data_IF_661320761115
#
_entry.id   IF_661320761115
#
_cell.length_a   1.000
_cell.length_b   1.000
_cell.length_c   1.000
_cell.angle_alpha   90.00
_cell.angle_beta   90.00
_cell.angle_gamma   90.00
#
_symmetry.space_group_name_H-M   'P 1'
#
loop_
_entity.id
_entity.type
_entity.pdbx_description
1 polymer ?
#
# COMPACT_ATOMS: atom_id res chain seq x y z
N UNK A 1 8.58 -15.25 15.46
CA UNK A 1 8.32 -14.85 14.17
C UNK A 1 6.89 -13.72 14.97
N UNK A 2 7.54 -12.55 14.31
CA UNK A 2 6.26 -11.43 14.60
C UNK A 2 4.89 -12.14 13.89
N UNK A 3 3.88 -12.12 14.41
CA UNK A 3 2.32 -12.29 13.92
C UNK A 3 2.10 -10.69 12.87
N UNK A 4 1.36 -11.01 11.93
CA UNK A 4 0.91 -9.62 11.11
C UNK A 4 -0.07 -8.81 12.44
N UNK A 5 -0.55 -8.85 13.56
CA UNK A 5 -1.46 -8.31 14.21
C UNK A 5 0.13 -7.38 15.12
N UNK A 6 1.16 -8.23 15.31
CA UNK A 6 2.06 -6.72 16.20
C UNK A 6 2.92 -6.52 15.20
N UNK A 7 2.82 -6.83 14.06
CA UNK A 7 3.89 -5.87 12.95
C UNK A 7 2.88 -4.77 12.83
N UNK A 8 1.59 -4.92 12.53
CA UNK A 8 1.03 -3.67 12.34
C UNK A 8 0.37 -2.76 13.11
N UNK A 9 0.12 -3.57 14.93
CA UNK A 9 0.49 -2.33 15.66
C UNK A 9 1.67 -1.56 16.26
N UNK A 10 2.61 -2.20 15.64
CA UNK A 10 4.12 -1.73 16.13
C UNK A 10 3.94 -0.61 15.23
N UNK A 11 3.55 -0.72 13.84
CA UNK A 11 4.15 0.23 12.77
C UNK A 11 2.95 0.92 12.77
N UNK A 12 2.30 1.05 12.96
CA UNK A 12 1.20 2.33 13.27
C UNK A 12 1.14 3.18 14.68
N UNK A 13 1.88 2.46 15.30
CA UNK A 13 2.17 3.42 16.76
C UNK A 13 3.61 4.25 16.99
N UNK A 14 4.46 3.51 15.81
CA UNK A 14 5.76 4.04 15.39
C UNK A 14 5.58 5.50 14.62
N UNK A 15 5.06 5.19 13.52
CA UNK A 15 4.75 6.03 12.76
C UNK A 15 3.13 6.54 12.30
N UNK A 16 2.40 7.40 13.12
CA UNK A 16 0.85 7.30 13.40
C UNK A 16 0.38 8.17 11.86
N UNK A 17 0.00 7.13 10.90
CA UNK A 17 -0.64 7.73 9.60
C UNK A 17 -1.59 8.35 9.73
N UNK A 18 -2.02 9.49 8.99
CA UNK A 18 -3.50 10.31 8.55
C UNK A 18 -4.43 9.27 7.53
N UNK A 19 -4.23 8.42 7.15
CA UNK A 19 -4.66 7.60 6.09
C UNK A 19 -3.84 6.17 5.71
N UNK A 20 -4.35 5.32 5.55
CA UNK A 20 -3.51 3.77 5.22
C UNK A 20 -3.96 3.23 3.70
N UNK A 21 -3.02 3.38 3.21
CA UNK A 21 -3.64 2.39 1.58
C UNK A 21 -3.23 1.20 1.58
N UNK A 22 -3.59 0.37 0.87
CA UNK A 22 -3.16 -1.11 0.97
C UNK A 22 -3.57 -1.93 -0.87
N UNK A 23 -3.15 -2.88 -1.44
CA UNK A 23 -3.45 -2.80 -2.88
C UNK A 23 -4.02 -4.02 -2.76
N UNK A 24 -5.00 -4.61 -3.32
CA UNK A 24 -6.03 -5.90 -2.92
C UNK A 24 -5.44 -6.40 -4.84
N UNK A 25 -4.94 -7.37 -4.31
CA UNK A 25 -4.47 -8.54 -5.34
C UNK A 25 -5.92 -9.09 -6.05
N UNK A 26 -6.54 -9.02 -7.63
CA UNK A 26 -7.11 -10.01 -8.10
C UNK A 26 -6.88 -10.70 -8.94
N UNK A 27 -5.84 -11.22 -8.83
CA UNK A 27 -4.81 -12.46 -9.21
C UNK A 27 -4.98 -13.88 -8.48
N UNK A 28 -5.86 -13.98 -7.06
CA UNK A 28 -5.63 -15.29 -6.85
C UNK A 28 -6.61 -16.14 -7.71
N UNK A 29 -5.85 -17.29 -7.50
CA UNK A 29 -6.15 -18.56 -8.22
C UNK A 29 -6.60 -19.88 -7.44
N UNK A 30 -7.41 -19.68 -6.89
CA UNK A 30 -7.71 -20.33 -5.71
C UNK A 30 -8.91 -20.03 -4.81
N UNK A 31 -10.39 -20.48 -4.42
CA UNK A 31 -10.89 -19.73 -2.84
C UNK A 31 -9.53 -19.97 -1.74
N UNK A 32 -9.01 -21.08 -1.70
CA UNK A 32 -7.26 -20.81 -0.43
C UNK A 32 -7.00 -19.73 -0.49
N UNK A 33 -6.30 -19.54 -1.82
CA UNK A 33 -5.21 -18.36 -1.98
C UNK A 33 -6.15 -16.88 -1.57
N UNK A 34 -6.99 -16.93 -2.07
CA UNK A 34 -8.39 -15.50 -1.58
C UNK A 34 -7.99 -15.33 0.24
N UNK A 35 -7.79 -16.37 0.47
CA UNK A 35 -8.21 -16.51 2.29
C UNK A 35 -6.98 -15.84 2.64
N UNK A 36 -5.71 -16.21 2.24
CA UNK A 36 -4.32 -15.58 2.36
C UNK A 36 -3.71 -14.02 2.10
N UNK A 37 -4.80 -14.26 1.42
CA UNK A 37 -4.41 -12.80 0.45
C UNK A 37 -4.90 -11.73 1.13
N UNK A 38 -6.54 -11.80 1.64
CA UNK A 38 -7.17 -11.03 2.30
C UNK A 38 -7.14 -10.62 4.01
N UNK A 39 -6.94 -12.14 4.42
CA UNK A 39 -7.04 -11.92 5.72
C UNK A 39 -6.22 -11.07 6.38
N UNK A 40 -4.88 -10.93 6.08
CA UNK A 40 -3.84 -9.86 6.69
C UNK A 40 -3.81 -8.33 6.19
N UNK A 41 -5.19 -8.28 4.90
CA UNK A 41 -5.96 -6.73 5.01
C UNK A 41 -6.83 -6.50 5.31
N UNK A 42 -8.06 -7.62 6.08
CA UNK A 42 -8.67 -7.12 6.85
C UNK A 42 -8.48 -7.34 8.30
N UNK A 43 -7.19 -7.78 8.68
CA UNK A 43 -7.01 -7.29 10.34
C UNK A 43 -6.35 -6.06 10.55
N UNK A 44 -5.68 -5.39 9.20
CA UNK A 44 -4.91 -4.17 8.84
C UNK A 44 -6.49 -3.11 9.09
N UNK A 45 -7.07 -3.44 8.37
CA UNK A 45 -8.37 -2.44 8.02
C UNK A 45 -9.34 -2.30 9.61
N UNK A 46 -9.45 -3.21 10.51
CA UNK A 46 -10.11 -3.30 11.71
C UNK A 46 -8.89 -2.54 12.99
N UNK A 47 -7.70 -2.97 12.60
CA UNK A 47 -6.79 -2.02 13.48
C UNK A 47 -6.91 -0.26 13.43
N UNK A 48 -7.11 0.01 11.91
CA UNK A 48 -6.95 1.27 11.38
C UNK A 48 -8.74 1.76 11.73
N UNK A 49 -9.73 0.80 11.53
CA UNK A 49 -10.91 1.03 12.27
C UNK A 49 -10.92 1.63 13.59
N UNK A 50 -10.64 0.66 14.41
CA UNK A 50 -10.46 0.77 16.11
C UNK A 50 -9.64 2.12 16.29
N UNK A 51 -8.58 2.40 15.83
CA UNK A 51 -7.93 4.09 15.38
C UNK A 51 -8.28 5.11 15.00
N UNK A 52 -9.84 4.64 14.76
CA UNK A 52 -10.50 5.91 13.31
C UNK A 52 -8.92 6.18 12.65
N UNK A 53 -8.44 5.26 11.81
CA UNK A 53 -8.00 6.04 11.11
C UNK A 53 -7.87 5.51 9.52
N UNK A 54 -8.54 6.55 8.47
CA UNK A 54 -9.32 6.75 7.44
C UNK A 54 -7.98 5.08 6.49
N UNK A 55 -8.97 4.64 5.67
CA UNK A 55 -8.39 3.53 4.90
C UNK A 55 -9.03 3.28 3.55
N UNK A 56 -8.06 3.63 2.44
CA UNK A 56 -8.38 3.43 1.06
C UNK A 56 -8.01 2.29 0.53
N UNK A 57 -8.70 1.40 -0.04
CA UNK A 57 -8.48 0.13 -1.19
C UNK A 57 -8.14 0.55 -2.51
N UNK A 58 -6.86 0.30 -2.96
CA UNK A 58 -6.27 0.35 -4.23
C UNK A 58 -6.09 -0.89 -4.88
N UNK A 59 -6.38 -1.45 -6.42
CA UNK A 59 -6.00 -2.21 -7.35
C UNK A 59 -4.98 -2.06 -8.52
N UNK A 60 -4.85 -2.73 -9.14
CA UNK A 60 -3.73 -2.21 -10.42
C UNK A 60 -4.33 -1.04 -11.04
N UNK A 61 -5.55 -0.56 -11.25
CA UNK A 61 -6.33 0.47 -12.40
C UNK A 61 -6.04 1.63 -11.56
N UNK A 62 -6.00 1.83 -10.22
CA UNK A 62 -5.69 2.87 -9.12
C UNK A 62 -4.44 3.65 -9.73
N UNK A 63 -3.14 2.66 -10.17
CA UNK A 63 -1.59 3.59 -10.44
C UNK A 63 -1.77 3.84 -11.78
N UNK A 64 -3.07 4.97 -12.41
CA UNK A 64 -2.81 5.65 -13.34
C UNK A 64 -1.99 6.99 -13.73
N UNK A 65 -1.41 7.30 -14.58
CA UNK A 65 -0.54 8.72 -15.07
C UNK A 65 -1.61 9.50 -14.40
N UNK A 66 -2.86 9.89 -14.59
CA UNK A 66 -4.01 10.87 -14.39
C UNK A 66 -3.90 11.10 -13.00
N UNK A 67 -4.44 10.12 -12.00
CA UNK A 67 -4.49 9.84 -10.66
C UNK A 67 -3.17 10.84 -10.09
N UNK A 68 -1.82 10.78 -10.94
CA UNK A 68 -1.07 11.36 -10.48
C UNK A 68 -0.65 12.80 -10.90
N UNK A 69 -1.19 12.80 -11.46
CA UNK A 69 -0.97 14.45 -12.71
C UNK A 69 -0.22 14.64 -13.55
N UNK A 70 0.29 13.10 -13.94
CA UNK A 70 1.57 12.72 -14.81
C UNK A 70 1.32 12.69 -16.26
N UNK A 71 2.13 13.18 -17.04
CA UNK A 71 1.74 13.06 -18.67
C UNK A 71 1.64 11.49 -19.20
N UNK A 72 0.84 11.48 -19.64
CA UNK A 72 0.42 10.18 -20.91
C UNK A 72 1.89 9.50 -21.07
N UNK A 73 1.99 8.52 -20.64
CA UNK A 73 3.08 7.42 -21.21
C UNK A 73 3.86 7.32 -20.23
N UNK A 74 3.99 7.95 -18.97
CA UNK A 74 4.90 7.66 -17.55
C UNK A 74 4.13 7.23 -16.98
N UNK A 75 5.12 5.77 -16.17
CA UNK A 75 5.18 4.72 -15.48
C UNK A 75 5.22 5.92 -14.13
N UNK A 76 3.96 5.89 -13.00
CA UNK A 76 4.30 6.48 -11.89
C UNK A 76 5.41 6.20 -10.82
N UNK A 77 5.12 4.83 -10.88
CA UNK A 77 6.44 3.95 -10.03
C UNK A 77 7.58 4.70 -10.48
N UNK A 78 7.86 4.47 -11.61
CA UNK A 78 9.25 4.84 -12.25
C UNK A 78 9.49 6.51 -12.08
N UNK A 79 8.65 7.43 -12.20
CA UNK A 79 8.57 8.70 -11.88
C UNK A 79 8.69 8.94 -10.31
N UNK A 80 8.00 8.03 -9.66
CA UNK A 80 7.95 8.18 -8.28
C UNK A 80 9.24 7.53 -7.16
N UNK A 81 9.74 6.96 -8.27
CA UNK A 81 11.33 6.20 -7.21
C UNK A 81 12.09 7.24 -7.59
N UNK A 82 12.36 7.86 -8.96
CA UNK A 82 13.24 9.03 -9.45
C UNK A 82 13.33 9.73 -8.68
N UNK A 83 11.87 10.39 -8.45
CA UNK A 83 11.91 12.00 -7.38
C UNK A 83 12.29 11.63 -5.71
N UNK A 84 12.07 9.96 -5.24
CA UNK A 84 12.36 10.01 -3.94
C UNK A 84 13.69 10.01 -3.80
N UNK A 85 14.75 9.86 -4.70
CA UNK A 85 15.89 9.35 -4.68
C UNK A 85 17.00 7.87 -4.22
N UNK A 86 17.48 7.43 -3.79
CA UNK A 86 18.33 6.51 -3.55
C UNK A 86 17.93 5.96 -2.62
N UNK A 87 17.17 4.68 -2.64
CA UNK A 87 16.78 4.00 -1.37
C UNK A 87 17.90 3.08 -0.83
N UNK A 88 18.01 3.48 0.18
CA UNK A 88 19.13 2.42 1.12
C UNK A 88 18.76 2.08 2.32
N UNK A 89 18.58 0.56 2.57
CA UNK A 89 19.56 -0.05 1.43
C UNK A 89 18.17 -0.17 0.17
N UNK A 90 18.58 -1.15 -0.81
CA UNK A 90 17.90 -1.30 -1.85
C UNK A 90 16.39 -2.24 -1.82
N UNK A 91 15.37 -1.03 -2.08
CA UNK A 91 14.16 -1.39 -1.85
C UNK A 91 13.45 -2.47 -2.71
N UNK A 92 13.11 -3.45 -2.58
CA UNK A 92 12.49 -4.71 -2.88
C UNK A 92 11.27 -4.26 -3.72
N UNK A 93 10.37 -4.68 -5.02
CA UNK A 93 9.58 -4.10 -5.41
C UNK A 93 8.57 -4.11 -4.67
N UNK A 94 8.21 -4.73 -3.63
CA UNK A 94 6.96 -4.80 -2.61
C UNK A 94 6.74 -3.48 -1.64
N UNK A 95 7.86 -2.92 -1.20
CA UNK A 95 8.78 -1.74 -1.10
C UNK A 95 8.28 -0.55 -2.07
N UNK A 96 8.66 -0.86 -2.89
CA UNK A 96 8.62 0.25 -3.95
C UNK A 96 7.12 0.27 -4.32
N UNK A 97 6.60 -0.54 -4.17
CA UNK A 97 5.12 -0.60 -4.54
C UNK A 97 3.99 0.06 -3.21
N UNK A 98 4.33 0.02 -1.83
CA UNK A 98 4.20 0.35 -0.93
C UNK A 98 4.22 1.84 -0.90
N UNK A 99 5.34 2.67 -1.11
CA UNK A 99 5.57 3.69 -1.56
C UNK A 99 4.63 4.52 -2.17
N UNK A 100 4.25 3.78 -3.38
CA UNK A 100 3.04 4.49 -4.61
C UNK A 100 1.82 4.23 -4.04
N UNK A 101 1.77 3.41 -3.04
CA UNK A 101 0.37 3.16 -2.70
C UNK A 101 0.23 4.07 -1.68
N UNK A 102 1.22 4.80 -1.13
CA UNK A 102 1.42 5.62 0.09
C UNK A 102 1.07 7.52 -0.56
N UNK A 103 1.97 7.21 -1.64
CA UNK A 103 1.15 8.37 -2.84
C UNK A 103 0.30 8.32 -3.04
N UNK A 104 -0.79 7.20 -3.43
CA UNK A 104 -1.79 7.22 -4.22
C UNK A 104 -3.05 7.75 -2.60
N UNK A 105 -2.44 7.95 -1.60
CA UNK A 105 -3.04 8.16 -0.75
C UNK A 105 -3.37 9.62 -0.53
N UNK A 106 -2.46 10.78 -0.78
CA UNK A 106 -2.17 11.93 -0.60
C UNK A 106 -3.71 12.46 -1.73
N UNK A 107 -3.34 11.81 -2.86
CA UNK A 107 -4.16 12.22 -4.16
C UNK A 107 -5.28 11.27 -3.95
N UNK A 108 -6.43 12.51 -3.36
CA UNK A 108 -8.00 11.83 -2.66
C UNK A 108 -8.45 12.50 -4.19
#
# INVERSE_FOLDING_TARGET
>A
MKTFHNLFTELLAEVPPEIVTYRVSQAAKSIDQIAYLLMPLGLLGKLCHDKHIPVRELNSSSYTHKKFGLPRGIKPLDHWIAAIGPTSPHWDQSQQNATLGAWSGTHG
#
